data_IF_226386076112
#
_entry.id   IF_226386076112
#
_cell.length_a   1.000
_cell.length_b   1.000
_cell.length_c   1.000
_cell.angle_alpha   90.00
_cell.angle_beta   90.00
_cell.angle_gamma   90.00
#
_symmetry.space_group_name_H-M   'P 1'
#
loop_
_entity.id
_entity.type
_entity.pdbx_description
1 polymer ?
#
# COMPACT_ATOMS: atom_id res chain seq x y z
N UNK A 1 28.68 5.88 -3.81
CA UNK A 1 28.39 4.06 -3.63
C UNK A 1 26.85 4.53 -4.34
N UNK A 2 26.26 3.81 -5.20
CA UNK A 2 24.72 3.67 -5.34
C UNK A 2 23.96 3.12 -4.24
N UNK A 3 22.90 4.29 -4.35
CA UNK A 3 21.59 3.81 -2.90
C UNK A 3 21.19 2.25 -3.07
N UNK A 4 21.20 1.70 -1.91
CA UNK A 4 20.10 0.64 -2.08
C UNK A 4 19.17 0.59 -2.52
N UNK A 5 18.39 -0.17 -2.83
CA UNK A 5 17.06 -0.38 -3.41
C UNK A 5 16.08 -1.39 -3.43
N UNK A 6 14.89 -1.53 -3.28
CA UNK A 6 14.07 -2.23 -3.09
C UNK A 6 12.89 -2.64 -4.25
N UNK A 7 12.20 -3.85 -4.37
CA UNK A 7 11.53 -3.98 -5.47
C UNK A 7 10.49 -2.87 -5.85
N UNK A 8 9.74 -2.45 -6.39
CA UNK A 8 8.79 -0.97 -6.26
C UNK A 8 7.70 -1.98 -6.12
N UNK A 9 7.56 -3.23 -6.06
CA UNK A 9 6.36 -3.83 -5.62
C UNK A 9 6.06 -4.08 -4.03
N UNK A 10 6.72 -3.82 -3.33
CA UNK A 10 6.99 -3.39 -2.02
C UNK A 10 6.27 -2.46 -1.33
N UNK A 11 6.19 -1.31 -1.72
CA UNK A 11 5.61 0.09 -1.60
C UNK A 11 4.23 0.32 -2.04
N UNK A 12 3.93 0.09 -3.36
CA UNK A 12 2.92 -0.91 -4.24
C UNK A 12 2.16 -1.53 -3.41
N UNK A 13 2.89 -2.29 -2.79
CA UNK A 13 1.45 -3.53 -2.17
C UNK A 13 1.26 -3.22 -0.96
N UNK A 14 1.92 -2.33 -0.30
CA UNK A 14 1.05 -1.68 1.05
C UNK A 14 0.78 -0.15 0.91
N UNK A 15 0.52 0.67 -0.26
CA UNK A 15 -0.47 1.44 -0.49
C UNK A 15 -1.64 0.96 -0.97
N UNK A 16 -1.52 -0.28 -1.92
CA UNK A 16 -2.84 -0.60 -2.28
C UNK A 16 -3.80 -1.48 -0.94
N UNK A 17 -2.82 -1.89 -0.26
CA UNK A 17 -3.04 -2.67 1.06
C UNK A 17 -3.86 -1.01 2.06
N UNK A 18 -3.37 -0.45 2.02
CA UNK A 18 -3.75 0.68 2.91
C UNK A 18 -4.66 1.20 2.15
N UNK A 19 -5.00 1.73 0.90
CA UNK A 19 -6.35 1.98 -0.07
C UNK A 19 -7.59 0.98 0.44
N UNK A 20 -7.04 -0.61 0.29
CA UNK A 20 -8.10 -1.23 0.44
C UNK A 20 -9.16 -1.33 1.75
N UNK A 21 -8.23 -1.05 2.76
CA UNK A 21 -8.98 -0.85 4.39
C UNK A 21 -9.62 0.17 4.59
N UNK A 22 -8.86 1.45 3.46
CA UNK A 22 -9.90 2.65 3.57
C UNK A 22 -10.94 2.81 2.83
N UNK A 23 -11.05 1.41 1.83
CA UNK A 23 -12.40 1.83 1.35
C UNK A 23 -13.47 1.00 2.13
N UNK A 24 -14.51 1.90 2.31
CA UNK A 24 -15.92 1.72 2.86
C UNK A 24 -17.00 0.19 2.25
N UNK A 25 -17.12 -1.05 2.87
CA UNK A 25 -17.72 -2.07 2.52
C UNK A 25 -19.18 -1.69 1.82
N UNK A 26 -19.62 -1.55 1.04
CA UNK A 26 -20.95 -0.94 0.84
C UNK A 26 -21.91 -2.26 0.94
N UNK A 27 -22.18 -2.26 2.06
CA UNK A 27 -23.04 -3.82 3.03
C UNK A 27 -24.57 -3.56 2.77
N UNK A 28 -25.05 -2.03 2.71
CA UNK A 28 -26.01 -1.71 3.01
C UNK A 28 -26.70 -1.54 4.28
N UNK A 29 -25.50 -1.86 5.15
CA UNK A 29 -25.44 -1.52 6.97
C UNK A 29 -25.27 -0.39 7.29
N UNK A 30 -24.96 1.01 6.12
CA UNK A 30 -24.54 2.27 6.43
C UNK A 30 -24.81 3.02 7.83
N UNK A 31 -25.95 2.87 8.51
CA UNK A 31 -26.63 3.09 9.56
C UNK A 31 -26.00 3.41 10.90
N UNK A 32 -24.94 2.59 10.91
CA UNK A 32 -24.30 2.72 12.46
C UNK A 32 -22.82 2.70 12.56
N UNK A 33 -22.22 2.75 11.47
CA UNK A 33 -20.78 3.54 11.89
C UNK A 33 -20.41 5.14 11.74
N UNK A 34 -21.18 5.84 12.06
CA UNK A 34 -20.52 7.15 12.64
C UNK A 34 -19.74 7.42 13.15
N UNK A 35 -19.06 6.35 14.09
CA UNK A 35 -17.99 6.88 15.15
C UNK A 35 -16.87 5.77 14.24
N UNK A 36 -15.91 6.76 13.32
CA UNK A 36 -14.43 6.74 13.43
C UNK A 36 -14.08 7.24 12.04
N UNK A 37 -14.62 8.71 12.24
CA UNK A 37 -13.84 9.33 10.52
C UNK A 37 -12.03 8.98 10.86
N UNK A 38 -11.66 8.32 11.31
CA UNK A 38 -10.32 8.41 11.14
C UNK A 38 -10.11 8.98 9.03
N UNK A 39 -9.55 9.94 9.41
CA UNK A 39 -8.81 10.33 8.09
C UNK A 39 -8.30 8.92 6.77
N UNK A 40 -9.38 8.65 5.85
CA UNK A 40 -8.71 7.86 5.07
C UNK A 40 -7.50 8.19 4.06
N UNK A 41 -6.56 7.79 4.64
CA UNK A 41 -5.13 8.43 4.30
C UNK A 41 -4.99 7.16 3.08
N UNK A 42 -5.42 6.23 2.48
CA UNK A 42 -5.63 5.47 1.62
C UNK A 42 -6.16 6.05 0.86
N UNK A 43 -7.11 6.89 0.81
CA UNK A 43 -8.09 7.39 -0.69
C UNK A 43 -7.80 8.73 -0.86
N UNK A 44 -6.47 9.33 -0.01
CA UNK A 44 -6.03 10.68 -0.71
C UNK A 44 -5.38 10.94 -2.07
N UNK A 45 -5.32 11.69 -2.62
CA UNK A 45 -4.99 11.93 -3.73
C UNK A 45 -3.25 11.32 -4.22
N UNK A 46 -2.54 11.98 -3.27
CA UNK A 46 -1.23 11.61 -2.76
C UNK A 46 -0.57 9.96 -2.84
N UNK A 47 -1.33 8.96 -2.33
CA UNK A 47 -1.79 7.84 -2.03
C UNK A 47 -2.13 7.31 -3.59
N UNK A 48 -2.90 8.13 -4.55
CA UNK A 48 -3.35 7.43 -4.98
C UNK A 48 -2.26 7.90 -6.45
N UNK A 49 -1.69 8.93 -6.34
CA UNK A 49 -0.49 9.08 -7.01
C UNK A 49 0.67 8.21 -7.11
N UNK A 50 0.38 8.00 -5.71
CA UNK A 50 2.16 7.00 -5.59
C UNK A 50 1.97 5.70 -5.75
N UNK A 51 0.90 4.67 -5.60
CA UNK A 51 0.43 4.13 -6.16
C UNK A 51 0.41 3.51 -7.65
N UNK A 52 0.27 4.90 -8.27
CA UNK A 52 0.36 5.15 -9.72
C UNK A 52 1.67 4.76 -9.97
N UNK A 53 2.47 5.71 -9.25
CA UNK A 53 4.30 5.75 -10.08
C UNK A 53 4.34 4.06 -9.27
N UNK A 54 4.18 3.68 -8.22
CA UNK A 54 4.62 2.66 -8.08
C UNK A 54 4.61 1.49 -9.15
N UNK A 55 3.59 1.03 -9.24
CA UNK A 55 2.72 0.50 -10.33
C UNK A 55 3.70 0.29 -11.83
N UNK A 56 3.52 1.56 -12.27
CA UNK A 56 4.34 1.86 -13.58
C UNK A 56 5.96 1.80 -13.31
N UNK A 57 6.77 1.19 -12.08
CA UNK A 57 7.83 1.26 -11.57
C UNK A 57 8.24 -0.55 -11.51
N UNK A 58 7.00 -1.01 -11.05
CA UNK A 58 6.48 -2.39 -10.87
C UNK A 58 6.79 -3.13 -11.64
N UNK A 59 5.70 -2.64 -12.73
CA UNK A 59 5.53 -3.30 -14.22
C UNK A 59 6.62 -3.64 -15.12
N UNK A 60 7.99 -2.51 -14.79
CA UNK A 60 8.74 -2.61 -15.21
C UNK A 60 10.08 -3.63 -14.77
N UNK A 61 9.70 -4.37 -13.84
CA UNK A 61 10.75 -4.77 -12.82
C UNK A 61 11.49 -3.46 -11.99
N UNK A 62 11.58 -2.42 -12.37
CA UNK A 62 11.72 -1.84 -11.09
C UNK A 62 12.17 -1.39 -9.96
N UNK A 63 13.17 -0.76 -9.37
CA UNK A 63 13.16 -0.60 -7.71
C UNK A 63 13.19 0.41 -7.74
N UNK A 64 13.03 0.99 -6.18
CA UNK A 64 12.59 2.35 -5.62
C UNK A 64 14.21 2.21 -4.32
N UNK A 65 14.28 4.11 -3.93
CA UNK A 65 15.41 4.25 -2.92
C UNK A 65 14.71 3.44 -1.10
N UNK A 66 15.57 2.86 -0.78
CA UNK A 66 15.33 2.09 0.59
C UNK A 66 15.22 3.28 1.45
N UNK A 67 15.40 4.85 1.58
CA UNK A 67 14.95 5.73 2.48
C UNK A 67 13.44 5.88 2.18
N UNK A 68 13.02 5.94 0.62
CA UNK A 68 11.55 5.99 0.42
C UNK A 68 10.60 4.92 0.91
N UNK A 69 10.87 3.76 0.60
CA UNK A 69 10.26 3.12 0.85
C UNK A 69 10.46 3.03 2.64
N UNK A 70 11.28 3.17 3.72
CA UNK A 70 11.08 2.94 4.64
C UNK A 70 10.55 4.30 5.44
N UNK A 71 10.16 5.12 4.74
CA UNK A 71 9.07 6.10 4.97
C UNK A 71 7.32 5.51 4.88
N UNK A 72 7.17 4.69 3.40
CA UNK A 72 6.23 4.03 3.56
C UNK A 72 5.90 3.18 4.49
N UNK A 73 6.88 2.38 4.58
CA UNK A 73 6.68 1.00 5.80
C UNK A 73 6.79 2.07 7.24
N UNK A 74 6.85 3.12 7.74
CA UNK A 74 6.66 3.78 8.78
C UNK A 74 5.43 4.29 9.07
N UNK A 75 4.80 5.00 7.67
CA UNK A 75 3.70 5.33 7.72
C UNK A 75 2.65 4.25 8.16
N UNK A 76 3.00 3.48 7.45
CA UNK A 76 1.70 1.77 7.96
C UNK A 76 2.00 1.77 9.28
N UNK A 77 3.04 1.82 9.33
CA UNK A 77 3.39 1.21 11.05
C UNK A 77 2.85 1.83 11.99
N UNK A 78 2.25 3.50 11.84
CA UNK A 78 1.77 4.36 12.62
C UNK A 78 0.59 3.79 12.71
N UNK A 79 -0.20 2.65 12.17
CA UNK A 79 -1.44 2.75 12.30
C UNK A 79 -2.41 1.70 13.24
N UNK A 80 -3.90 2.04 14.16
CA UNK A 80 -3.60 1.10 14.80
C UNK A 80 -4.18 -0.30 14.23
N UNK A 81 -4.28 -0.03 12.86
CA UNK A 81 -4.72 -1.43 12.01
C UNK A 81 -3.29 -1.90 11.03
N UNK A 82 -2.13 -1.46 11.39
CA UNK A 82 -1.08 -1.92 10.92
C UNK A 82 -1.02 -3.47 10.62
N UNK A 83 -0.94 -4.51 11.63
CA UNK A 83 -1.19 -5.72 11.18
C UNK A 83 -1.85 -6.29 10.44
N UNK A 84 -2.96 -5.67 9.55
CA UNK A 84 -4.39 -5.90 8.79
C UNK A 84 -3.21 -5.40 7.38
N UNK A 85 -2.81 -4.33 6.97
CA UNK A 85 -2.46 -3.64 6.22
C UNK A 85 -1.16 -4.79 5.49
N UNK A 86 0.02 -4.57 6.87
CA UNK A 86 0.99 -5.65 6.48
C UNK A 86 0.94 -7.08 5.92
N UNK A 87 -0.42 -8.00 6.65
CA UNK A 87 -1.06 -8.75 5.89
C UNK A 87 -1.50 -9.01 4.67
N UNK A 88 -2.13 -7.87 4.37
CA UNK A 88 -2.67 -8.05 2.79
C UNK A 88 -1.91 -7.62 1.84
N UNK A 89 -1.03 -6.47 2.02
CA UNK A 89 0.02 -6.19 1.49
C UNK A 89 1.09 -7.51 1.51
N UNK A 90 1.47 -8.16 2.06
CA UNK A 90 2.22 -9.10 2.22
C UNK A 90 1.60 -10.50 0.39
N UNK A 91 0.28 -10.46 0.91
CA UNK A 91 -0.71 -11.27 -0.12
C UNK A 91 -0.19 -10.86 -1.33
N UNK A 92 -0.64 -9.19 -1.75
CA UNK A 92 -0.53 -8.64 -3.01
C UNK A 92 0.93 -9.00 -3.27
N UNK A 93 2.14 -8.82 -2.76
CA UNK A 93 3.35 -8.78 -3.09
C UNK A 93 4.00 -10.53 -3.49
N UNK A 94 3.48 -11.07 -3.46
CA UNK A 94 3.24 -12.49 -2.91
C UNK A 94 2.96 -12.66 -4.61
N UNK A 95 1.60 -12.17 -4.76
CA UNK A 95 0.71 -12.58 -6.46
C UNK A 95 1.65 -11.58 -7.37
N UNK A 96 2.37 -10.17 -6.94
CA UNK A 96 2.61 -9.76 -8.18
C UNK A 96 4.52 -10.60 -7.98
N UNK A 97 4.88 -10.93 -7.34
CA UNK A 97 6.01 -12.05 -7.36
C UNK A 97 5.88 -13.16 -8.31
N UNK A 98 5.02 -13.86 -8.19
CA UNK A 98 4.22 -14.40 -8.46
C UNK A 98 4.72 -14.64 -10.45
N UNK A 99 3.44 -13.58 -10.42
CA UNK A 99 3.38 -13.16 -11.78
C UNK A 99 3.96 -12.56 -12.78
N UNK A 100 4.99 -11.79 -11.96
CA UNK A 100 6.29 -11.88 -13.23
C UNK A 100 8.00 -12.20 -12.95
N UNK A 101 7.44 -13.82 -12.58
CA UNK A 101 8.24 -14.99 -12.83
C UNK A 101 7.50 -16.22 -13.99
N UNK A 102 6.60 -15.02 -14.80
CA UNK A 102 5.72 -16.48 -15.84
C UNK A 102 6.22 -15.54 -17.13
#
# INVERSE_FOLDING_TARGET
MPKPTVAALIPLSLLEALRNLDTPVEDGMDELAEEIVVRRLGLSPTVAAQIQRYRQSAERGGTVDTDEVLSVLRLVGRRPDAPLVFADAGRRAARYAARGRA
#
